data_IF_301870054757
#
_entry.id   IF_301870054757
#
_cell.length_a   1.000
_cell.length_b   1.000
_cell.length_c   1.000
_cell.angle_alpha   90.00
_cell.angle_beta   90.00
_cell.angle_gamma   90.00
#
_symmetry.space_group_name_H-M   'P 1'
#
loop_
_entity.id
_entity.type
_entity.pdbx_description
1 polymer ?
#
# COMPACT_ATOMS: atom_id res chain seq x y z
N UNK A 1 5.66 -2.36 -13.24
CA UNK A 1 6.63 -1.38 -13.64
C UNK A 1 8.02 -1.20 -12.23
N UNK A 2 8.90 -2.21 -12.75
CA UNK A 2 9.81 -2.47 -11.38
C UNK A 2 10.67 -1.21 -11.36
N UNK A 3 10.48 0.20 -11.24
CA UNK A 3 11.11 1.33 -11.50
C UNK A 3 10.30 1.95 -10.06
N UNK A 4 9.47 1.90 -9.42
CA UNK A 4 8.58 2.04 -8.11
C UNK A 4 8.52 0.68 -6.98
N UNK A 5 8.88 0.30 -7.21
CA UNK A 5 9.11 -1.37 -6.02
C UNK A 5 9.98 -0.54 -5.07
N UNK A 6 9.54 -0.85 -3.82
CA UNK A 6 10.31 -0.45 -2.73
C UNK A 6 11.29 -1.84 -2.25
N UNK A 7 12.38 -2.03 -1.41
CA UNK A 7 13.01 -2.86 -1.20
C UNK A 7 12.09 -3.80 -0.52
N UNK A 8 10.57 -3.19 -0.04
CA UNK A 8 9.89 -4.15 0.89
C UNK A 8 8.81 -5.02 -0.22
N UNK A 9 8.82 -4.72 -1.39
CA UNK A 9 7.99 -5.42 -2.65
C UNK A 9 9.02 -6.14 -3.08
N UNK A 10 11.00 -6.10 -3.43
CA UNK A 10 11.36 -7.02 -3.67
C UNK A 10 11.88 -8.11 -2.72
N UNK A 11 11.56 -7.95 -1.26
CA UNK A 11 11.92 -8.62 -0.23
C UNK A 11 10.80 -9.71 -0.46
N UNK A 12 9.67 -9.23 -0.26
CA UNK A 12 8.12 -10.24 -0.63
C UNK A 12 8.19 -11.43 -1.95
N UNK A 13 8.69 -10.51 -2.69
CA UNK A 13 9.02 -11.39 -3.91
C UNK A 13 10.02 -12.66 -3.61
N UNK A 14 11.17 -12.03 -3.21
CA UNK A 14 12.12 -13.44 -2.59
C UNK A 14 11.99 -14.52 -1.65
N UNK A 15 10.28 -14.80 -1.30
CA UNK A 15 9.94 -15.49 -0.63
C UNK A 15 10.76 -15.24 1.05
N UNK A 16 11.43 -14.29 0.87
CA UNK A 16 11.71 -13.94 2.52
C UNK A 16 10.83 -13.31 3.51
N UNK A 17 9.68 -13.88 4.03
CA UNK A 17 8.88 -13.62 5.12
C UNK A 17 7.53 -12.65 4.67
N UNK A 18 6.61 -12.68 5.61
CA UNK A 18 5.09 -12.00 6.21
C UNK A 18 5.25 -10.21 6.58
N UNK A 19 6.25 -9.66 5.91
CA UNK A 19 5.64 -8.31 6.42
C UNK A 19 4.47 -8.16 6.64
N UNK A 20 3.65 -8.19 5.49
CA UNK A 20 1.81 -7.66 5.13
C UNK A 20 1.16 -8.79 6.07
N UNK A 21 1.68 -9.91 6.86
CA UNK A 21 1.24 -11.26 7.24
C UNK A 21 1.37 -11.70 8.68
N UNK A 22 1.11 -10.64 9.40
CA UNK A 22 1.13 -10.95 10.41
C UNK A 22 0.76 -11.63 11.68
N UNK A 23 1.85 -12.94 11.74
CA UNK A 23 0.80 -14.34 12.66
C UNK A 23 1.02 -14.09 14.57
N UNK A 24 1.87 -12.54 14.37
CA UNK A 24 1.91 -12.66 15.90
C UNK A 24 1.66 -11.02 16.44
N UNK A 25 1.33 -10.56 17.97
CA UNK A 25 0.99 -9.15 18.01
C UNK A 25 1.94 -8.62 17.60
N UNK A 26 3.14 -8.83 18.02
CA UNK A 26 4.75 -8.05 17.72
C UNK A 26 4.94 -7.85 16.09
N UNK A 27 4.85 -8.87 15.17
CA UNK A 27 4.70 -8.57 13.55
C UNK A 27 3.39 -7.84 13.38
N UNK A 28 2.18 -7.82 13.72
CA UNK A 28 1.36 -7.11 13.42
C UNK A 28 1.78 -5.59 13.98
N UNK A 29 2.17 -5.00 15.05
CA UNK A 29 2.81 -3.94 14.96
C UNK A 29 4.03 -3.27 14.22
N UNK A 30 4.69 -4.25 14.27
CA UNK A 30 6.09 -3.78 13.01
C UNK A 30 5.27 -3.37 12.15
N UNK A 31 4.02 -4.27 11.58
CA UNK A 31 3.89 -3.97 10.23
C UNK A 31 2.62 -2.58 10.75
N UNK A 32 2.40 -1.94 11.45
CA UNK A 32 1.49 -1.14 11.49
C UNK A 32 2.81 -0.07 11.55
N UNK A 33 3.47 -0.03 11.92
CA UNK A 33 4.56 0.84 12.13
C UNK A 33 5.39 1.48 10.79
N UNK A 34 5.20 0.16 9.89
CA UNK A 34 5.85 0.00 8.82
C UNK A 34 5.17 0.70 7.89
N UNK A 35 3.79 0.41 8.05
CA UNK A 35 2.71 1.20 6.58
C UNK A 35 2.25 2.95 7.25
N UNK A 36 2.68 2.87 8.27
CA UNK A 36 2.27 4.43 9.16
C UNK A 36 3.56 5.60 9.60
N UNK A 37 3.79 6.53 9.39
CA UNK A 37 4.64 7.39 9.91
C UNK A 37 4.22 8.05 11.13
N UNK A 38 3.38 8.24 11.79
CA UNK A 38 2.56 8.35 13.08
C UNK A 38 2.16 6.90 13.52
N UNK A 39 3.31 6.91 14.88
CA UNK A 39 3.26 5.91 15.91
C UNK A 39 1.58 5.69 16.35
N UNK A 40 0.86 4.49 16.15
CA UNK A 40 0.16 4.08 16.47
C UNK A 40 0.26 3.17 17.90
N UNK A 41 -0.22 4.00 19.49
CA UNK A 41 0.01 2.87 20.53
C UNK A 41 -1.58 2.02 20.84
N UNK A 42 -1.10 0.91 20.35
CA UNK A 42 -2.31 0.14 20.25
C UNK A 42 -2.36 -0.81 21.58
N UNK A 43 -3.03 -0.77 22.69
CA UNK A 43 -2.49 -1.64 23.75
C UNK A 43 -2.54 -3.37 23.22
N UNK A 44 -1.98 -4.18 24.05
CA UNK A 44 -1.98 -5.47 23.79
C UNK A 44 -3.44 -6.22 23.49
N UNK A 45 -4.31 -6.02 24.37
CA UNK A 45 -5.94 -6.44 23.62
C UNK A 45 -6.10 -6.33 22.58
N UNK A 46 -5.84 -5.03 21.97
CA UNK A 46 -6.93 -4.54 20.90
C UNK A 46 -6.05 -5.42 19.94
N UNK A 47 -4.74 -5.08 19.67
CA UNK A 47 -3.83 -5.98 18.54
C UNK A 47 -3.98 -7.53 18.52
N UNK A 48 -4.09 -8.08 19.80
CA UNK A 48 -4.52 -9.43 19.92
C UNK A 48 -6.28 -9.69 19.29
N UNK A 49 -6.96 -8.79 19.66
CA UNK A 49 -8.12 -8.90 18.87
C UNK A 49 -8.54 -9.01 16.99
N UNK A 50 -7.58 -7.77 16.75
CA UNK A 50 -7.40 -7.18 15.54
C UNK A 50 -6.73 -8.58 14.37
N UNK A 51 -5.71 -9.07 15.57
CA UNK A 51 -4.89 -10.45 14.83
C UNK A 51 -5.62 -11.48 14.80
N UNK A 52 -6.54 -11.70 15.58
CA UNK A 52 -7.40 -13.29 16.22
C UNK A 52 -8.55 -12.82 14.71
N UNK A 53 -8.61 -11.93 14.42
CA UNK A 53 -9.57 -11.55 13.41
C UNK A 53 -8.89 -11.69 11.67
N UNK A 54 -7.73 -11.45 11.29
CA UNK A 54 -6.94 -11.54 10.47
C UNK A 54 -6.58 -13.11 10.46
N UNK A 55 -6.25 -13.74 11.44
CA UNK A 55 -5.64 -15.26 11.38
C UNK A 55 -6.47 -15.95 11.04
N UNK A 56 -8.37 -15.71 10.62
CA UNK A 56 -9.17 -16.59 10.40
C UNK A 56 -9.54 -16.61 8.82
N UNK A 57 -8.28 -15.80 8.43
CA UNK A 57 -8.66 -15.69 7.04
C UNK A 57 -6.90 -15.72 6.28
N UNK A 58 -6.20 -16.52 7.22
CA UNK A 58 -4.74 -16.11 6.88
C UNK A 58 -4.04 -17.15 5.33
N UNK A 59 -4.91 -17.72 5.01
CA UNK A 59 -4.65 -18.68 4.05
C UNK A 59 -5.34 -17.71 2.83
N UNK A 60 -6.69 -17.10 2.72
CA UNK A 60 -7.07 -15.96 1.96
C UNK A 60 -6.06 -15.06 1.61
N UNK A 61 -5.72 -14.39 3.05
CA UNK A 61 -4.19 -13.20 3.10
C UNK A 61 -3.34 -14.07 1.94
N UNK A 62 -2.76 -14.59 2.00
CA UNK A 62 -1.69 -15.83 1.59
C UNK A 62 -1.46 -15.44 0.18
N UNK A 63 -3.26 -16.32 -0.29
CA UNK A 63 -3.45 -16.32 -1.85
C UNK A 63 -3.47 -15.17 -2.40
N UNK A 64 -3.80 -13.87 -1.67
CA UNK A 64 -3.86 -12.66 -2.47
C UNK A 64 -2.29 -11.66 -2.30
N UNK A 65 -1.78 -11.91 -1.58
CA UNK A 65 -0.60 -11.45 -1.20
C UNK A 65 0.51 -12.49 -2.97
N UNK A 66 0.39 -13.65 -2.77
CA UNK A 66 0.78 -14.26 -3.43
C UNK A 66 0.40 -14.25 -5.28
N UNK A 67 -0.53 -14.03 -5.46
CA UNK A 67 -0.98 -13.16 -6.27
C UNK A 67 -0.58 -11.87 -6.83
N UNK A 68 -0.51 -10.92 -6.17
CA UNK A 68 -0.10 -10.14 -6.57
C UNK A 68 1.47 -9.68 -6.44
N UNK A 69 2.18 -10.67 -6.38
CA UNK A 69 3.73 -10.66 -6.16
C UNK A 69 3.87 -11.90 -7.76
N UNK A 70 3.31 -12.56 -7.66
CA UNK A 70 3.92 -13.54 -8.83
C UNK A 70 2.89 -13.54 -10.07
N UNK A 71 1.91 -12.53 -10.19
CA UNK A 71 1.00 -12.78 -11.26
C UNK A 71 1.87 -11.47 -12.33
N UNK A 72 2.14 -11.78 -13.39
CA UNK A 72 2.57 -11.22 -14.39
C UNK A 72 0.51 -10.70 -15.10
N UNK A 73 0.71 -9.29 -15.11
CA UNK A 73 -0.77 -8.39 -15.81
C UNK A 73 -1.04 -8.99 -16.93
N UNK A 74 -1.46 -10.06 -17.77
CA UNK A 74 -1.76 -10.24 -19.02
C UNK A 74 -2.75 -8.61 -19.81
N UNK A 75 -3.36 -8.42 -18.87
CA UNK A 75 -4.50 -7.23 -19.49
C UNK A 75 -3.28 -5.63 -19.27
N UNK A 76 -2.63 -5.41 -18.51
CA UNK A 76 -1.81 -4.71 -17.41
C UNK A 76 -2.08 -3.36 -18.83
N UNK A 77 -1.45 -3.38 -19.80
CA UNK A 77 -1.60 -2.68 -20.85
C UNK A 77 -3.09 -2.25 -21.48
N UNK A 78 -3.87 -2.88 -21.80
CA UNK A 78 -5.10 -2.80 -21.78
C UNK A 78 -5.87 -1.90 -20.69
N UNK A 79 -5.55 -2.26 -19.30
CA UNK A 79 -5.64 -1.19 -18.22
C UNK A 79 -5.51 -0.40 -18.55
N UNK A 80 -4.03 0.29 -18.92
CA UNK A 80 -3.50 1.72 -18.95
C UNK A 80 -3.58 2.28 -20.25
N UNK A 81 -4.65 1.57 -21.32
CA UNK A 81 -5.14 2.12 -21.87
C UNK A 81 -6.65 3.21 -21.63
N UNK A 82 -7.11 1.79 -21.08
CA UNK A 82 -8.32 2.68 -20.14
C UNK A 82 -8.31 3.67 -19.42
N UNK A 83 -7.36 3.60 -18.90
CA UNK A 83 -6.91 4.65 -17.95
C UNK A 83 -6.47 5.46 -18.66
N UNK A 84 -5.48 5.79 -19.61
CA UNK A 84 -5.09 7.11 -21.11
C UNK A 84 -6.09 7.76 -21.40
N UNK A 85 -7.57 7.03 -21.58
CA UNK A 85 -8.98 7.56 -22.29
C UNK A 85 -9.96 7.94 -21.35
N UNK A 86 -9.61 7.89 -19.91
CA UNK A 86 -10.52 8.18 -18.39
C UNK A 86 -10.59 9.90 -18.75
N UNK A 87 -11.77 10.06 -19.18
CA UNK A 87 -11.79 11.98 -19.27
C UNK A 87 -12.29 12.48 -18.02
N UNK A 88 -12.38 11.79 -17.13
CA UNK A 88 -13.00 12.19 -15.74
C UNK A 88 -11.58 13.00 -14.57
N UNK A 89 -11.74 13.92 -14.54
CA UNK A 89 -10.69 14.38 -13.15
C UNK A 89 -10.60 13.23 -11.98
N UNK A 90 -9.17 13.07 -11.71
CA UNK A 90 -8.63 12.37 -10.48
C UNK A 90 -7.64 13.00 -9.58
N UNK A 91 -7.74 12.69 -8.10
CA UNK A 91 -6.94 13.16 -7.65
C UNK A 91 -6.34 11.59 -7.27
N UNK A 92 -4.79 12.31 -7.29
CA UNK A 92 -3.73 11.12 -6.46
C UNK A 92 -3.20 11.67 -5.32
N UNK A 93 -3.62 11.10 -4.36
CA UNK A 93 -3.23 10.82 -3.37
C UNK A 93 -1.67 10.47 -2.76
N UNK A 94 -0.86 11.08 -2.17
CA UNK A 94 0.46 9.86 -2.14
C UNK A 94 1.45 10.28 -0.70
N UNK A 95 1.93 9.20 0.19
CA UNK A 95 2.88 9.50 1.39
C UNK A 95 4.01 9.83 1.05
N UNK A 96 4.83 10.69 0.96
CA UNK A 96 6.40 10.70 0.59
C UNK A 96 7.19 9.95 1.73
N UNK A 97 6.47 9.19 2.40
CA UNK A 97 7.44 8.09 3.17
C UNK A 97 6.47 6.85 3.34
N UNK A 98 6.09 6.76 1.72
CA UNK A 98 5.52 5.44 1.94
C UNK A 98 6.62 4.67 1.58
N UNK A 99 6.80 3.02 2.19
CA UNK A 99 7.38 1.89 1.90
C UNK A 99 7.34 0.60 1.52
N UNK A 100 5.85 0.83 1.06
CA UNK A 100 5.19 -0.04 -0.15
C UNK A 100 5.54 0.55 -1.28
N UNK A 101 5.31 1.48 -1.65
CA UNK A 101 5.66 2.48 -2.88
C UNK A 101 6.17 3.42 -2.91
N UNK A 102 7.15 3.66 -4.20
CA UNK A 102 7.80 5.28 -3.83
C UNK A 102 6.86 6.14 -4.20
N UNK A 103 7.28 7.23 -4.27
CA UNK A 103 6.35 8.55 -4.22
C UNK A 103 6.65 8.65 -6.13
N UNK A 104 7.45 8.69 -5.95
CA UNK A 104 7.67 8.79 -8.03
C UNK A 104 6.22 7.65 -8.71
N UNK A 105 5.68 6.91 -8.37
CA UNK A 105 5.07 6.27 -8.50
C UNK A 105 3.72 7.53 -8.49
N UNK A 106 3.56 8.09 -8.30
CA UNK A 106 2.39 9.23 -8.16
C UNK A 106 2.56 9.95 -9.30
N UNK A 107 4.03 9.81 -9.97
CA UNK A 107 4.01 10.84 -11.28
C UNK A 107 3.86 10.16 -12.39
N UNK A 108 4.13 8.90 -12.62
CA UNK A 108 3.47 7.60 -12.82
C UNK A 108 1.75 8.28 -13.84
N UNK A 109 1.26 7.80 -12.54
CA UNK A 109 -0.29 7.94 -12.38
C UNK A 109 -0.96 9.42 -13.02
N UNK A 110 0.33 10.32 -12.85
CA UNK A 110 -0.62 11.93 -13.44
C UNK A 110 -0.21 11.80 -15.06
N UNK A 111 0.81 11.06 -15.40
CA UNK A 111 1.04 11.32 -16.62
C UNK A 111 0.33 10.17 -17.82
N UNK A 112 -0.49 9.23 -16.78
CA UNK A 112 -1.06 7.86 -17.12
C UNK A 112 -2.80 8.66 -17.37
N UNK A 113 -2.69 9.46 -16.50
CA UNK A 113 -4.63 10.46 -16.37
C UNK A 113 -4.14 11.46 -16.82
N UNK A 114 -5.43 12.07 -18.14
CA UNK A 114 -4.91 13.23 -19.04
C UNK A 114 -5.24 14.24 -17.70
N UNK A 115 -5.92 13.97 -16.67
CA UNK A 115 -7.14 15.62 -15.93
C UNK A 115 -6.59 14.97 -14.44
N UNK A 116 -5.52 14.01 -13.98
CA UNK A 116 -5.43 13.87 -12.73
C UNK A 116 -3.95 15.17 -11.92
N UNK A 117 -4.64 15.19 -10.77
CA UNK A 117 -3.61 16.29 -9.86
C UNK A 117 -3.28 15.31 -9.13
N UNK A 118 -2.34 15.35 -8.59
CA UNK A 118 -1.13 14.91 -7.43
C UNK A 118 -0.86 15.58 -6.20
N UNK A 119 -0.66 15.25 -5.56
CA UNK A 119 -0.65 15.68 -3.88
C UNK A 119 -0.19 14.84 -2.92
N UNK A 120 1.39 14.88 -2.52
CA UNK A 120 2.35 14.46 -2.25
C UNK A 120 2.31 15.30 -0.81
N UNK A 121 1.92 13.65 -0.03
CA UNK A 121 2.10 14.52 1.78
C UNK A 121 3.24 14.73 2.17
N UNK A 122 3.80 15.33 2.97
CA UNK A 122 5.06 14.87 3.93
C UNK A 122 4.80 14.19 5.41
N UNK A 123 5.70 14.05 5.13
CA UNK A 123 5.34 13.04 7.02
C UNK A 123 4.16 11.97 7.24
N UNK A 124 3.86 11.46 5.85
CA UNK A 124 2.94 10.42 5.63
C UNK A 124 3.68 8.91 4.92
N UNK A 125 2.99 8.00 4.87
CA UNK A 125 3.18 6.61 4.62
C UNK A 125 2.07 5.80 4.10
N UNK A 126 2.09 4.79 4.30
CA UNK A 126 1.21 3.76 2.85
C UNK A 126 -0.40 4.16 3.39
N UNK A 127 -0.57 4.57 4.87
CA UNK A 127 -1.70 4.59 5.07
C UNK A 127 -2.24 6.06 5.49
N UNK A 128 -2.83 7.04 4.27
CA UNK A 128 -2.62 8.34 4.58
C UNK A 128 -3.92 8.66 5.20
N UNK A 129 -4.92 7.95 5.39
CA UNK A 129 -5.86 8.61 5.88
C UNK A 129 -5.73 8.42 7.93
N UNK A 130 -4.58 7.42 8.15
CA UNK A 130 -4.12 7.72 9.38
C UNK A 130 -3.57 8.78 9.65
N UNK A 131 -2.13 9.17 9.05
CA UNK A 131 -1.29 9.87 9.01
C UNK A 131 -2.09 11.55 8.66
N UNK A 132 -2.54 11.73 7.63
CA UNK A 132 -3.08 12.74 7.35
C UNK A 132 -4.79 13.02 7.32
N UNK A 133 -5.47 12.83 8.21
CA UNK A 133 -6.53 12.47 8.13
C UNK A 133 -7.41 13.11 7.41
N UNK A 134 -7.34 14.41 8.13
CA UNK A 134 -7.84 15.62 8.23
C UNK A 134 -7.67 16.26 6.17
N UNK A 135 -6.38 16.07 5.74
CA UNK A 135 -5.68 16.56 4.59
C UNK A 135 -6.46 15.63 3.56
N UNK A 136 -6.85 14.48 3.99
CA UNK A 136 -7.34 13.03 2.92
C UNK A 136 -8.76 13.43 2.76
N UNK A 137 -9.44 13.93 4.05
CA UNK A 137 -10.88 14.69 3.74
C UNK A 137 -11.35 15.61 3.65
N UNK A 138 -10.55 16.69 3.43
CA UNK A 138 -10.76 18.10 2.35
C UNK A 138 -10.58 17.67 0.67
#
# INVERSE_FOLDING_TARGET
NEQCETDLIQQLRSGIYSALLPETSEQLYAMINMLTVKKINLPRPFLNGFLHLRLRLLDEHKRVLSSLLEYDYPHLEEYYQKLRQMDKPALILWGRQDRVYTAEGAEYFVKLLPKAEKQVFEDCGHFMAIDKPEQTAE
#
